data_IF_402923486089
#
_entry.id   IF_402923486089
#
_cell.length_a   1.000
_cell.length_b   1.000
_cell.length_c   1.000
_cell.angle_alpha   90.00
_cell.angle_beta   90.00
_cell.angle_gamma   90.00
#
_symmetry.space_group_name_H-M   'P 1'
#
loop_
_entity.id
_entity.type
_entity.pdbx_description
1 polymer ?
#
# COMPACT_ATOMS: atom_id res chain seq x y z
N UNK A 1 -7.40 -11.32 10.63
CA UNK A 1 -7.12 -10.43 10.16
C UNK A 1 -7.09 -9.34 10.80
N UNK A 2 -5.71 -8.11 10.40
CA UNK A 2 -6.03 -6.62 11.10
C UNK A 2 -4.95 -6.19 10.11
N UNK A 3 -5.75 -4.90 9.25
CA UNK A 3 -5.22 -3.78 8.97
C UNK A 3 -5.10 -2.52 9.77
N UNK A 4 -3.96 -1.96 10.14
CA UNK A 4 -3.84 -0.46 10.96
C UNK A 4 -3.17 0.49 9.43
N UNK A 5 -4.29 1.71 9.76
CA UNK A 5 -3.71 2.82 8.54
C UNK A 5 -2.69 3.36 8.85
N UNK A 6 -0.98 3.03 8.58
CA UNK A 6 -0.40 3.96 9.18
C UNK A 6 0.01 4.97 8.34
N UNK A 7 -0.17 5.18 7.13
CA UNK A 7 -0.40 6.43 6.56
C UNK A 7 -1.10 6.28 5.23
N UNK A 8 -2.14 7.68 4.59
CA UNK A 8 -3.03 7.30 3.75
C UNK A 8 -3.16 8.72 2.85
N UNK A 9 -1.96 9.54 3.29
CA UNK A 9 -1.98 10.65 2.32
C UNK A 9 -1.14 10.49 0.53
N UNK A 10 -2.29 10.83 -0.69
CA UNK A 10 -1.88 10.92 -1.15
C UNK A 10 -0.62 11.82 -1.89
N UNK A 11 -0.11 11.49 -3.14
CA UNK A 11 1.14 12.34 -3.64
C UNK A 11 2.31 12.54 -2.53
N UNK A 12 2.00 13.56 -1.18
CA UNK A 12 2.96 14.06 -0.37
C UNK A 12 2.28 13.97 0.99
N UNK A 13 3.10 13.84 2.15
CA UNK A 13 2.56 13.59 3.20
C UNK A 13 1.43 15.22 3.55
N UNK A 14 0.31 14.87 4.43
CA UNK A 14 -0.28 15.55 4.53
C UNK A 14 0.07 16.65 6.36
N UNK A 15 -0.55 17.74 6.76
CA UNK A 15 -0.02 17.79 7.89
C UNK A 15 -0.74 16.58 8.63
N UNK A 16 -1.58 15.47 8.40
CA UNK A 16 -2.40 15.16 9.88
C UNK A 16 -1.91 13.38 9.04
N UNK A 17 -1.21 12.97 8.06
CA UNK A 17 -1.25 11.36 7.64
C UNK A 17 0.45 11.64 7.26
N UNK A 18 1.20 10.78 7.13
CA UNK A 18 2.32 10.35 6.36
C UNK A 18 1.71 9.68 4.84
N UNK A 19 2.81 9.03 3.87
CA UNK A 19 1.70 8.92 2.76
C UNK A 19 1.51 7.50 2.62
N UNK A 20 0.69 6.88 1.84
CA UNK A 20 0.64 5.25 1.91
C UNK A 20 1.86 4.63 2.46
N UNK A 21 0.90 4.02 3.48
CA UNK A 21 1.69 2.89 4.07
C UNK A 21 0.60 2.31 5.39
N UNK A 22 0.42 0.73 4.98
CA UNK A 22 -0.63 -0.04 5.96
C UNK A 22 -0.38 -1.30 6.10
N UNK A 23 -0.32 -1.51 7.57
CA UNK A 23 0.12 -2.58 8.15
C UNK A 23 -0.54 -3.66 8.80
N UNK A 24 -0.43 -4.96 7.94
CA UNK A 24 -1.35 -6.22 7.66
C UNK A 24 -0.71 -7.02 8.73
N UNK A 25 -1.22 -7.72 9.53
CA UNK A 25 -1.25 -8.57 10.99
C UNK A 25 -2.25 -9.59 11.01
N UNK A 26 -1.54 -11.14 11.00
CA UNK A 26 -2.01 -11.84 11.18
C UNK A 26 -0.78 -13.16 11.72
N UNK A 27 -1.55 -14.06 12.87
CA UNK A 27 -0.60 -15.05 13.42
C UNK A 27 0.90 -14.64 14.29
N UNK A 28 0.93 -13.28 14.57
CA UNK A 28 2.11 -12.75 15.06
C UNK A 28 2.80 -11.87 13.71
N UNK A 29 2.40 -12.62 12.35
CA UNK A 29 3.17 -12.04 11.58
C UNK A 29 3.10 -10.49 10.75
N UNK A 30 3.65 -9.29 9.80
CA UNK A 30 3.64 -8.41 9.81
C UNK A 30 4.07 -8.03 8.53
N UNK A 31 2.93 -7.93 7.63
CA UNK A 31 3.20 -7.59 6.06
C UNK A 31 2.80 -6.17 6.24
N UNK A 32 3.93 -5.32 5.62
CA UNK A 32 3.65 -3.87 5.45
C UNK A 32 3.34 -3.54 3.78
N UNK A 33 2.48 -2.86 3.78
CA UNK A 33 1.95 -2.91 2.15
C UNK A 33 1.96 -1.08 1.88
N UNK A 34 3.07 -0.88 1.53
CA UNK A 34 4.14 0.43 0.80
C UNK A 34 4.56 0.95 2.08
N UNK A 35 5.28 2.00 1.83
CA UNK A 35 6.50 2.59 2.94
C UNK A 35 6.86 4.04 2.14
N UNK A 36 5.13 4.49 2.46
CA UNK A 36 6.16 5.99 1.77
C UNK A 36 6.21 7.30 2.39
N UNK A 37 6.67 8.73 2.36
CA UNK A 37 6.91 9.42 2.88
C UNK A 37 6.49 9.84 4.41
N UNK A 38 7.31 9.84 5.18
CA UNK A 38 6.92 9.92 6.54
C UNK A 38 6.34 8.73 7.37
N UNK A 39 6.46 7.65 6.28
CA UNK A 39 5.36 6.77 7.30
C UNK A 39 6.42 5.54 8.39
N UNK A 40 7.99 6.08 8.45
CA UNK A 40 8.97 4.99 8.97
C UNK A 40 8.53 5.78 10.43
N UNK A 41 8.30 7.13 10.21
CA UNK A 41 8.25 7.42 11.73
C UNK A 41 6.87 7.27 12.37
N UNK A 42 5.49 7.27 11.31
CA UNK A 42 3.94 6.68 12.23
C UNK A 42 4.27 5.52 12.30
N UNK A 43 5.02 4.53 11.81
CA UNK A 43 4.73 2.67 11.87
C UNK A 43 5.46 2.56 13.01
N UNK A 44 5.92 3.32 13.87
CA UNK A 44 6.67 3.01 15.28
C UNK A 44 5.92 3.29 16.23
N UNK A 45 4.61 3.92 16.19
CA UNK A 45 3.79 3.89 17.21
C UNK A 45 3.13 2.73 16.92
N UNK A 46 2.77 1.37 15.91
CA UNK A 46 2.23 0.64 15.74
C UNK A 46 3.30 -0.73 16.13
N UNK A 47 4.02 -0.82 15.57
CA UNK A 47 5.42 -1.78 15.76
C UNK A 47 6.93 -1.18 15.97
N UNK A 48 7.64 -1.91 17.01
CA UNK A 48 9.35 -1.98 16.86
C UNK A 48 9.55 -1.74 15.08
N UNK A 49 10.89 -1.45 15.76
CA UNK A 49 11.90 -0.83 13.92
C UNK A 49 12.44 -2.41 13.45
N UNK A 50 12.08 -3.61 14.28
CA UNK A 50 12.85 -4.66 13.77
C UNK A 50 11.68 -5.79 13.53
N UNK A 51 10.41 -5.49 13.40
CA UNK A 51 9.18 -7.02 14.02
C UNK A 51 8.47 -6.64 12.71
N UNK A 52 8.90 -6.19 11.52
CA UNK A 52 8.21 -6.29 10.51
C UNK A 52 9.15 -7.34 9.78
N UNK A 53 8.12 -8.56 9.21
CA UNK A 53 8.43 -9.72 8.55
C UNK A 53 8.75 -9.63 7.10
N UNK A 54 7.61 -9.02 6.03
CA UNK A 54 7.48 -8.72 4.68
C UNK A 54 7.51 -6.85 4.60
N UNK A 55 7.91 -6.23 3.54
CA UNK A 55 6.84 -5.43 2.82
C UNK A 55 6.58 -5.67 1.30
N UNK A 56 5.29 -5.62 0.75
CA UNK A 56 5.44 -4.85 -0.22
C UNK A 56 5.30 -3.78 -0.70
N UNK A 57 6.06 -3.37 -1.75
CA UNK A 57 6.02 -1.58 -2.55
C UNK A 57 4.57 -2.41 -4.16
N UNK A 58 3.40 -1.46 -3.96
CA UNK A 58 2.95 -1.84 -4.76
C UNK A 58 3.46 -1.39 -6.31
N UNK A 59 3.92 -0.28 -6.00
CA UNK A 59 5.14 0.60 -7.60
C UNK A 59 6.09 1.19 -6.27
N UNK A 60 6.98 2.32 -7.84
CA UNK A 60 7.85 3.06 -7.15
C UNK A 60 8.01 4.50 -7.26
N UNK A 61 6.59 4.80 -6.98
CA UNK A 61 6.92 6.54 -6.80
C UNK A 61 7.28 6.82 -5.04
N UNK A 62 7.25 7.93 -4.66
CA UNK A 62 8.25 8.29 -3.48
C UNK A 62 7.40 8.53 -2.36
N UNK A 63 6.29 8.23 -2.93
CA UNK A 63 5.41 8.52 -1.42
C UNK A 63 4.68 6.91 -1.59
N UNK A 64 5.26 6.05 -1.87
CA UNK A 64 4.99 4.72 -1.75
C UNK A 64 5.95 3.59 -1.00
N UNK A 65 8.05 4.32 -1.05
CA UNK A 65 8.31 3.62 -1.22
C UNK A 65 9.61 4.51 -0.70
N UNK A 66 10.03 6.29 -0.33
CA UNK A 66 11.09 6.56 -0.18
C UNK A 66 11.53 6.36 1.33
N UNK A 67 10.55 5.99 2.32
CA UNK A 67 10.87 5.83 3.46
C UNK A 67 11.82 4.76 3.80
N UNK A 68 11.84 3.63 2.96
CA UNK A 68 12.94 2.73 2.47
C UNK A 68 13.81 3.06 2.66
N UNK A 69 14.29 4.46 2.51
CA UNK A 69 16.12 5.38 2.48
C UNK A 69 16.46 5.33 3.96
N UNK A 70 15.47 5.48 4.63
CA UNK A 70 15.61 5.87 5.87
C UNK A 70 15.70 4.56 7.07
N UNK A 71 14.58 3.70 6.39
CA UNK A 71 14.75 2.00 7.02
C UNK A 71 15.73 1.62 6.83
N UNK A 72 16.41 1.66 5.72
CA UNK A 72 17.93 1.06 5.37
C UNK A 72 18.86 1.72 6.52
N UNK A 73 18.76 2.69 6.62
CA UNK A 73 20.04 3.09 7.86
C UNK A 73 19.85 2.24 9.09
N UNK A 74 18.68 2.36 9.43
CA UNK A 74 17.85 1.81 10.88
C UNK A 74 18.44 0.38 11.13
N UNK A 75 18.16 -0.26 9.61
CA UNK A 75 18.61 -2.15 9.50
C UNK A 75 20.05 -2.37 9.30
N UNK A 76 20.73 -1.36 8.26
CA UNK A 76 22.40 -1.10 8.32
C UNK A 76 23.20 -0.85 9.32
N UNK A 77 22.45 -0.25 10.17
CA UNK A 77 23.80 0.84 10.99
C UNK A 77 22.29 0.31 12.15
N UNK A 78 22.36 -0.88 12.98
CA UNK A 78 21.34 -1.21 13.95
C UNK A 78 21.91 -0.51 15.44
N UNK A 79 21.35 0.12 16.31
CA UNK A 79 21.51 0.26 17.52
C UNK A 79 21.89 -0.99 18.71
N UNK A 80 23.42 -1.14 18.92
CA UNK A 80 23.10 -2.03 19.96
C UNK A 80 23.49 -3.63 19.48
N UNK A 81 23.31 -4.01 19.14
CA UNK A 81 22.75 -5.74 18.45
C UNK A 81 23.99 -5.78 16.75
N UNK A 82 23.85 -7.18 16.56
CA UNK A 82 23.80 -7.31 15.09
C UNK A 82 23.39 -7.16 13.97
N UNK A 83 23.66 -6.65 12.66
CA UNK A 83 22.65 -6.46 11.51
C UNK A 83 21.37 -8.31 11.45
N UNK A 84 20.32 -7.29 11.26
CA UNK A 84 19.28 -8.52 11.53
C UNK A 84 19.17 -9.06 10.33
N UNK A 85 18.80 -9.85 9.90
CA UNK A 85 18.27 -10.92 8.91
C UNK A 85 17.80 -10.05 7.53
N UNK A 86 18.28 -10.05 6.10
CA UNK A 86 17.33 -9.45 5.59
C UNK A 86 16.21 -9.27 5.81
N UNK A 87 15.19 -8.40 5.23
CA UNK A 87 13.91 -8.14 5.12
C UNK A 87 13.31 -8.40 3.55
N UNK A 88 12.79 -9.39 3.65
CA UNK A 88 11.95 -9.67 2.23
C UNK A 88 11.04 -8.77 2.01
N UNK A 89 11.22 -7.78 0.91
CA UNK A 89 10.80 -6.97 -0.04
C UNK A 89 9.82 -7.44 -1.32
N UNK A 90 8.48 -7.06 -1.78
CA UNK A 90 8.30 -7.72 -2.53
C UNK A 90 7.81 -6.28 -3.54
N UNK A 91 8.24 -6.08 -4.50
CA UNK A 91 7.85 -4.90 -5.63
C UNK A 91 8.13 -5.21 -7.19
N UNK A 92 7.81 -4.21 -7.74
CA UNK A 92 8.31 -4.22 -9.16
C UNK A 92 9.67 -4.37 -9.52
N UNK A 93 9.52 -4.94 -10.92
CA UNK A 93 11.16 -4.76 -11.77
C UNK A 93 12.21 -3.44 -11.39
N UNK A 94 12.96 -3.72 -10.90
CA UNK A 94 13.70 -2.26 -10.44
C UNK A 94 14.23 -1.96 -9.24
N UNK A 95 13.09 -2.32 -8.43
CA UNK A 95 13.10 -2.11 -6.67
C UNK A 95 14.29 -1.93 -6.19
N UNK A 96 15.31 -2.40 -6.30
CA UNK A 96 16.70 -2.64 -5.79
C UNK A 96 17.35 -1.09 -6.30
N UNK A 97 17.33 -1.17 -7.62
CA UNK A 97 18.48 -0.07 -8.31
C UNK A 97 17.46 1.02 -7.84
N UNK A 98 16.24 1.70 -7.47
CA UNK A 98 15.33 2.31 -7.62
C UNK A 98 16.01 3.10 -6.43
N UNK A 99 15.91 1.87 -5.44
CA UNK A 99 16.10 2.49 -3.53
C UNK A 99 17.48 3.08 -3.63
N UNK A 100 18.58 1.97 -4.08
CA UNK A 100 20.17 2.30 -3.93
C UNK A 100 20.43 3.54 -4.96
N UNK A 101 19.81 4.01 -6.22
CA UNK A 101 19.82 5.47 -6.78
C UNK A 101 19.12 6.48 -6.21
N UNK A 102 18.09 5.94 -4.92
CA UNK A 102 17.58 7.43 -4.29
C UNK A 102 18.74 7.86 -3.24
N UNK A 103 18.64 6.69 -2.04
CA UNK A 103 19.50 6.70 -1.22
C UNK A 103 21.21 7.36 -1.71
N UNK A 104 21.41 7.29 -2.66
CA UNK A 104 23.11 7.91 -3.44
C UNK A 104 24.18 7.78 -2.97
N UNK A 105 24.05 7.27 -1.28
CA UNK A 105 25.20 7.05 -0.53
C UNK A 105 25.47 5.88 -0.32
N UNK A 106 25.22 4.42 -0.77
CA UNK A 106 25.62 3.47 0.32
C UNK A 106 26.65 2.69 0.42
N UNK A 107 27.20 2.19 1.30
CA UNK A 107 28.61 1.56 1.13
C UNK A 107 28.94 1.20 -0.18
N UNK A 108 28.18 0.03 -0.89
CA UNK A 108 28.61 -0.88 -2.06
C UNK A 108 27.26 -0.67 -2.54
N UNK A 109 27.37 -0.79 -4.41
CA UNK A 109 26.10 -1.12 -4.60
C UNK A 109 24.99 -2.26 -4.46
N UNK A 110 25.96 -3.29 -3.42
CA UNK A 110 25.20 -4.40 -3.00
C UNK A 110 24.66 -4.33 -1.55
N UNK A 111 25.16 -2.74 -0.83
CA UNK A 111 24.76 -2.79 0.78
C UNK A 111 22.92 -2.88 0.52
N UNK A 112 22.31 -2.34 0.04
CA UNK A 112 20.29 -2.67 -0.56
C UNK A 112 20.42 -3.86 -0.19
N UNK A 113 20.67 -4.80 -1.03
CA UNK A 113 20.25 -6.66 -1.05
C UNK A 113 20.60 -6.92 0.04
N UNK A 114 22.18 -6.04 1.11
CA UNK A 114 22.16 -7.05 2.20
C UNK A 114 21.31 -7.05 3.47
N UNK A 115 20.06 -5.57 3.52
CA UNK A 115 19.20 -5.49 4.26
C UNK A 115 18.29 -5.57 3.67
N UNK A 116 17.53 -5.94 2.40
CA UNK A 116 16.49 -6.29 2.18
C UNK A 116 16.64 -7.37 0.69
N UNK A 117 15.86 -8.54 1.23
CA UNK A 117 15.54 -9.46 0.05
C UNK A 117 14.93 -9.54 -0.81
N UNK A 118 14.92 -8.79 -2.00
CA UNK A 118 14.10 -7.86 -3.10
C UNK A 118 13.76 -9.32 -4.35
N UNK A 119 12.31 -9.46 -3.94
CA UNK A 119 11.39 -10.49 -4.61
C UNK A 119 10.87 -9.62 -6.06
N UNK A 120 10.98 -9.35 -7.07
CA UNK A 120 10.01 -8.75 -8.03
C UNK A 120 8.51 -9.65 -8.62
N UNK A 121 7.61 -8.31 -7.83
CA UNK A 121 6.11 -8.93 -8.50
C UNK A 121 6.55 -9.05 -10.40
N UNK A 122 5.22 -10.44 -9.95
CA UNK A 122 4.62 -10.96 -11.21
C UNK A 122 2.67 -11.04 -11.07
N UNK A 123 2.29 -10.92 -11.83
CA UNK A 123 0.91 -11.38 -11.52
C UNK A 123 1.21 -12.95 -11.29
N UNK A 124 -0.43 -13.00 -10.42
CA UNK A 124 -0.29 -14.69 -10.49
C UNK A 124 -0.27 -14.38 -8.43
N UNK A 125 -0.75 -15.61 -8.26
CA UNK A 125 -0.52 -16.63 -6.80
C UNK A 125 0.65 -16.98 -6.33
N UNK A 126 0.76 -16.37 -4.46
CA UNK A 126 1.77 -16.89 -4.14
C UNK A 126 1.47 -16.46 -2.22
N UNK A 127 2.61 -17.04 -1.60
CA UNK A 127 2.68 -16.82 -0.49
C UNK A 127 3.38 -15.96 0.44
N UNK A 128 2.91 -15.03 1.30
CA UNK A 128 3.83 -14.23 2.23
C UNK A 128 3.95 -14.53 3.54
N UNK A 129 4.08 -15.15 4.51
CA UNK A 129 4.28 -15.93 5.56
C UNK A 129 2.66 -16.46 5.87
N UNK A 130 1.57 -16.19 6.75
CA UNK A 130 0.79 -16.99 6.37
C UNK A 130 -0.32 -16.47 5.91
N UNK A 131 -0.07 -15.64 4.59
CA UNK A 131 -1.23 -15.16 4.32
C UNK A 131 -1.09 -15.42 2.83
N UNK A 132 -1.97 -15.94 1.97
CA UNK A 132 -2.23 -16.22 0.79
C UNK A 132 -2.50 -14.95 -0.20
N UNK A 133 -1.60 -14.89 -1.15
CA UNK A 133 -1.39 -13.25 -1.59
C UNK A 133 -1.96 -13.92 -3.02
N UNK A 134 -2.90 -12.60 -3.92
CA UNK A 134 -2.76 -12.49 -5.44
C UNK A 134 -2.65 -11.50 -5.37
N UNK A 135 -1.60 -10.65 -6.77
CA UNK A 135 -1.59 -9.73 -7.57
C UNK A 135 -1.73 -9.87 -8.69
N UNK A 136 -2.15 -8.55 -8.91
CA UNK A 136 -2.34 -7.87 -10.51
C UNK A 136 -1.77 -7.14 -11.24
N UNK A 137 -1.75 -6.49 -12.55
CA UNK A 137 -1.08 -5.60 -12.60
C UNK A 137 -2.28 -4.63 -12.77
N UNK A 138 -1.69 -3.44 -12.87
CA UNK A 138 -2.89 -2.62 -12.54
C UNK A 138 -2.58 -1.03 -14.18
N UNK A 139 -3.39 -0.14 -13.83
CA UNK A 139 -3.58 1.16 -14.70
C UNK A 139 -3.06 2.04 -14.59
N UNK A 140 -1.85 1.92 -14.49
CA UNK A 140 -1.23 3.16 -14.05
C UNK A 140 0.36 3.63 -15.05
N UNK A 141 0.65 4.61 -14.99
CA UNK A 141 2.21 5.00 -16.12
C UNK A 141 2.94 4.36 -15.62
N UNK A 142 3.43 3.82 -14.69
CA UNK A 142 4.73 2.84 -14.12
C UNK A 142 3.94 1.50 -13.70
N UNK A 143 4.57 0.32 -13.43
CA UNK A 143 4.39 -1.03 -13.16
C UNK A 143 3.91 -1.02 -11.59
N UNK A 144 2.96 -1.16 -11.95
CA UNK A 144 2.15 -1.12 -10.66
C UNK A 144 1.44 -2.00 -10.30
N UNK A 145 1.12 -3.00 -9.43
CA UNK A 145 0.48 -3.70 -8.77
C UNK A 145 -0.27 -3.90 -7.71
N UNK A 146 -1.29 -3.86 -7.94
CA UNK A 146 -2.68 -4.32 -6.83
C UNK A 146 -2.45 -5.70 -5.89
N UNK A 147 -3.03 -6.00 -4.98
CA UNK A 147 -2.68 -7.18 -4.20
C UNK A 147 -3.84 -7.46 -3.27
N UNK A 148 -4.43 -8.62 -3.43
CA UNK A 148 -5.22 -8.63 -2.70
C UNK A 148 -4.52 -10.43 -1.47
N UNK A 149 -5.07 -10.18 -0.10
CA UNK A 149 -4.86 -10.92 0.80
C UNK A 149 -5.53 -11.65 1.70
N UNK A 150 -5.20 -12.88 2.01
CA UNK A 150 -6.46 -13.74 2.56
C UNK A 150 -5.69 -14.70 3.75
N UNK A 151 -6.42 -14.72 4.75
CA UNK A 151 -5.99 -15.44 5.58
C UNK A 151 -7.04 -16.03 6.63
N UNK A 152 -7.14 -17.40 7.58
CA UNK A 152 -8.62 -17.79 8.05
C UNK A 152 -9.69 -17.52 7.80
N UNK A 153 -10.02 -16.91 6.26
CA UNK A 153 -11.51 -16.93 6.25
C UNK A 153 -11.42 -15.50 5.70
N UNK A 154 -10.48 -14.46 6.09
CA UNK A 154 -10.93 -13.00 6.07
C UNK A 154 -10.06 -13.05 4.60
N UNK A 155 -10.48 -11.69 4.34
CA UNK A 155 -9.77 -10.70 3.12
C UNK A 155 -9.67 -9.33 2.64
N UNK A 156 -8.36 -9.09 2.07
CA UNK A 156 -8.74 -7.77 1.90
C UNK A 156 -7.39 -7.38 0.51
N UNK A 157 -8.39 -6.68 0.16
CA UNK A 157 -7.47 -5.69 -1.26
C UNK A 157 -7.34 -4.59 -1.00
N UNK A 158 -5.75 -4.18 -1.57
CA UNK A 158 -5.67 -2.84 -2.08
C UNK A 158 -4.64 -2.74 -3.17
N UNK A 159 -5.77 -1.66 -3.44
CA UNK A 159 -5.64 -0.84 -5.40
C UNK A 159 -4.13 -0.84 -5.37
N UNK A 160 -3.10 0.39 -4.66
CA UNK A 160 -2.04 1.10 -5.03
C UNK A 160 -2.82 2.26 -5.59
N UNK A 161 -1.77 2.55 -6.64
CA UNK A 161 -2.61 3.15 -7.41
C UNK A 161 -2.70 2.94 -8.86
N UNK A 162 -4.12 3.19 -9.52
CA UNK A 162 -4.67 3.11 -10.04
C UNK A 162 -5.72 3.64 -11.28
N UNK A 163 -5.78 3.58 -12.45
CA UNK A 163 -7.12 4.09 -13.40
C UNK A 163 -7.96 3.03 -13.02
N UNK A 164 -9.30 2.89 -14.06
CA UNK A 164 -10.57 1.68 -14.11
C UNK A 164 -9.67 0.90 -14.99
N UNK A 165 -9.55 -0.38 -13.61
CA UNK A 165 -10.00 -1.75 -15.11
C UNK A 165 -10.09 -3.00 -14.37
N UNK A 166 -10.30 -3.67 -14.98
CA UNK A 166 -10.96 -5.43 -14.78
C UNK A 166 -9.85 -5.97 -13.66
N UNK A 167 -8.74 -5.83 -13.67
CA UNK A 167 -7.62 -6.44 -12.73
C UNK A 167 -7.82 -5.90 -11.27
N UNK A 168 -8.48 -4.75 -10.70
CA UNK A 168 -8.88 -4.21 -9.99
C UNK A 168 -10.49 -4.82 -9.05
N UNK A 169 -10.93 -4.62 -10.06
CA UNK A 169 -12.31 -5.44 -10.08
C UNK A 169 -12.11 -7.03 -8.80
N UNK A 170 -11.62 -7.81 -10.23
CA UNK A 170 -10.95 -9.11 -9.86
C UNK A 170 -10.40 -9.05 -8.16
N UNK A 171 -9.57 -8.20 -8.11
CA UNK A 171 -8.87 -8.60 -6.78
C UNK A 171 -9.48 -8.38 -5.56
N UNK A 172 -10.58 -7.31 -5.95
CA UNK A 172 -11.54 -6.91 -4.92
C UNK A 172 -12.50 -7.86 -4.89
N UNK A 173 -12.89 -9.09 -5.68
CA UNK A 173 -14.53 -9.51 -5.64
C UNK A 173 -14.53 -10.02 -4.26
N UNK A 174 -15.60 -9.98 -3.39
CA UNK A 174 -16.05 -10.45 -2.36
C UNK A 174 -15.20 -10.54 -1.43
N UNK A 175 -14.10 -9.04 -1.46
CA UNK A 175 -13.53 -9.11 -0.23
C UNK A 175 -14.28 -8.40 0.87
N UNK A 176 -13.77 -8.99 2.10
CA UNK A 176 -14.30 -8.10 3.40
C UNK A 176 -14.12 -6.80 3.80
N UNK A 177 -12.77 -6.15 3.13
CA UNK A 177 -12.19 -5.08 2.92
C UNK A 177 -11.41 -4.60 1.78
N UNK A 178 -12.06 -3.72 0.72
CA UNK A 178 -11.49 -3.07 0.16
C UNK A 178 -10.65 -1.27 0.23
N UNK A 179 -9.45 -1.98 0.19
CA UNK A 179 -8.96 -0.34 0.52
C UNK A 179 -8.60 0.39 -1.18
N UNK A 180 -9.13 1.24 -1.17
CA UNK A 180 -9.06 1.86 -2.55
C UNK A 180 -9.01 3.60 -2.77
N UNK A 181 -7.33 3.43 -3.83
CA UNK A 181 -7.79 4.84 -4.07
C UNK A 181 -8.34 5.45 -4.44
N UNK A 182 -8.34 7.11 -4.09
CA UNK A 182 -9.98 7.97 -4.63
C UNK A 182 -9.17 9.33 -4.91
N UNK A 183 -7.99 9.36 -5.45
CA UNK A 183 -7.03 10.90 -5.63
C UNK A 183 -7.68 11.81 -6.43
N UNK A 184 -8.49 11.54 -7.17
CA UNK A 184 -9.09 12.32 -8.14
C UNK A 184 -10.32 13.03 -7.90
N UNK A 185 -11.46 13.92 -8.21
CA UNK A 185 -12.75 14.43 -8.02
C UNK A 185 -13.38 13.88 -9.37
N UNK A 186 -14.72 13.55 -9.33
CA UNK A 186 -15.51 13.48 -9.90
C UNK A 186 -15.71 14.70 -10.75
N UNK A 187 -15.73 14.22 -12.60
CA UNK A 187 -15.80 15.33 -13.23
C UNK A 187 -14.93 17.13 -13.24
N UNK A 188 -13.54 16.55 -12.64
CA UNK A 188 -12.72 17.50 -12.32
C UNK A 188 -11.41 17.09 -13.34
N UNK A 189 -10.82 16.38 -12.69
CA UNK A 189 -9.53 15.35 -13.82
C UNK A 189 -10.48 14.48 -14.88
N UNK A 190 -9.76 14.46 -15.64
CA UNK A 190 -10.07 13.43 -17.04
C UNK A 190 -8.75 12.42 -17.20
N UNK A 191 -7.52 11.97 -16.35
CA UNK A 191 -6.78 11.40 -17.12
C UNK A 191 -6.73 10.09 -16.65
N UNK A 192 -7.08 9.40 -18.36
CA UNK A 192 -6.96 8.18 -18.27
C UNK A 192 -5.98 7.14 -17.55
N UNK A 193 -6.11 6.27 -17.22
CA UNK A 193 -5.01 5.11 -16.40
C UNK A 193 -3.97 5.90 -15.23
N UNK A 194 -4.57 6.87 -14.83
CA UNK A 194 -3.61 7.61 -13.45
C UNK A 194 -4.32 7.04 -12.16
N UNK A 195 -5.30 7.65 -11.79
CA UNK A 195 -5.76 7.40 -10.49
C UNK A 195 -7.06 7.21 -10.84
N UNK A 196 -8.13 6.79 -9.59
CA UNK A 196 -9.44 6.95 -9.76
C UNK A 196 -9.92 8.24 -8.80
N UNK A 197 -11.51 8.70 -9.27
CA UNK A 197 -11.67 9.13 -8.21
C UNK A 197 -12.58 8.72 -7.12
N UNK A 198 -13.43 9.48 -6.08
CA UNK A 198 -14.66 8.74 -5.55
C UNK A 198 -15.78 7.80 -6.24
N UNK A 199 -15.87 8.20 -6.76
CA UNK A 199 -17.51 7.73 -7.80
C UNK A 199 -17.00 6.48 -8.72
N UNK A 200 -15.92 6.30 -9.26
CA UNK A 200 -15.24 4.86 -9.95
C UNK A 200 -14.39 4.04 -8.88
N UNK A 201 -13.81 4.18 -7.76
CA UNK A 201 -13.55 3.82 -6.76
C UNK A 201 -15.05 3.07 -5.85
N UNK A 202 -15.81 3.57 -5.49
CA UNK A 202 -17.59 3.31 -5.53
C UNK A 202 -18.04 2.03 -6.71
N UNK A 203 -18.24 2.33 -7.64
CA UNK A 203 -18.48 1.31 -8.81
C UNK A 203 -17.28 0.36 -9.03
N UNK A 204 -16.58 0.55 -8.68
CA UNK A 204 -15.33 -1.08 -8.89
C UNK A 204 -15.61 -1.80 -7.60
N UNK A 205 -16.39 -0.95 -6.43
CA UNK A 205 -16.46 -1.94 -4.66
C UNK A 205 -18.00 -2.65 -5.18
N UNK A 206 -18.60 -2.07 -6.04
CA UNK A 206 -19.87 -2.32 -6.30
C UNK A 206 -19.94 -3.43 -7.26
N UNK A 207 -19.25 -3.20 -8.39
CA UNK A 207 -19.30 -4.60 -9.47
C UNK A 207 -18.57 -5.83 -8.70
N UNK A 208 -17.12 -5.42 -8.16
CA UNK A 208 -16.56 -6.42 -7.74
C UNK A 208 -17.69 -6.75 -6.63
N UNK A 209 -18.04 -6.32 -5.66
CA UNK A 209 -19.11 -7.24 -4.44
C UNK A 209 -18.74 -7.24 -2.99
N UNK A 210 -17.80 -6.34 -2.45
CA UNK A 210 -16.79 -6.03 -2.19
C UNK A 210 -17.79 -5.92 -1.02
N UNK A 211 -17.65 -6.17 0.27
CA UNK A 211 -18.48 -6.17 1.79
C UNK A 211 -18.09 -4.60 2.46
N UNK A 212 -16.94 -4.09 2.37
CA UNK A 212 -17.09 -2.87 2.80
C UNK A 212 -15.63 -1.97 1.84
N UNK A 213 -15.64 -0.87 1.71
CA UNK A 213 -14.45 -0.21 1.00
C UNK A 213 -14.75 0.99 1.87
N UNK A 214 -13.19 1.29 1.92
CA UNK A 214 -12.21 2.32 2.53
C UNK A 214 -11.47 3.04 1.54
N UNK A 215 -11.67 4.34 1.15
CA UNK A 215 -11.09 5.44 0.43
C UNK A 215 -9.93 5.68 1.40
N UNK A 216 -8.62 5.69 0.46
CA UNK A 216 -7.38 6.06 0.83
C UNK A 216 -6.50 6.72 -0.40
N UNK A 217 -5.11 6.94 -0.29
CA UNK A 217 -4.55 7.79 -0.81
C UNK A 217 -5.18 9.12 -1.32
N UNK A 218 -5.53 9.69 -1.13
CA UNK A 218 -6.42 11.19 -0.95
C UNK A 218 -5.43 12.09 -0.85
N UNK A 219 -5.25 13.28 -2.40
CA UNK A 219 -4.15 13.93 -1.85
C UNK A 219 -4.52 15.12 -0.70
N UNK A 220 -3.61 16.34 -0.32
CA UNK A 220 -4.26 17.09 0.59
C UNK A 220 -5.10 18.02 0.12
N UNK A 221 -4.94 18.48 -1.15
CA UNK A 221 -5.68 19.24 -2.10
C UNK A 221 -6.72 18.93 -2.57
N UNK A 222 -7.58 17.49 -2.24
CA UNK A 222 -8.52 16.98 -2.72
C UNK A 222 -9.68 16.97 -1.70
N UNK A 223 -10.91 17.27 -1.82
CA UNK A 223 -11.84 17.57 -0.68
C UNK A 223 -12.15 15.57 -0.61
N UNK A 224 -11.76 15.03 0.32
CA UNK A 224 -11.87 13.69 0.81
C UNK A 224 -13.72 13.54 1.18
N UNK A 225 -14.37 14.32 1.60
CA UNK A 225 -15.62 14.07 1.94
C UNK A 225 -16.42 14.43 0.37
N UNK A 226 -15.73 15.10 -0.53
CA UNK A 226 -16.65 14.82 -1.55
C UNK A 226 -16.26 13.47 -2.14
N UNK A 227 -15.23 12.78 -2.11
CA UNK A 227 -15.32 11.69 -2.77
C UNK A 227 -15.67 9.80 -2.27
N UNK A 228 -15.84 10.62 -0.93
CA UNK A 228 -16.71 9.19 0.11
C UNK A 228 -18.44 10.04 -0.35
N UNK A 229 -19.03 11.02 -0.77
CA UNK A 229 -20.15 11.30 -1.09
C UNK A 229 -20.21 10.75 -2.40
N UNK A 230 -19.64 10.32 -3.36
CA UNK A 230 -19.49 10.48 -4.72
C UNK A 230 -19.44 8.54 -4.71
N UNK A 231 -18.80 8.14 -3.68
CA UNK A 231 -18.65 6.58 -3.43
C UNK A 231 -20.11 6.43 -2.90
N UNK A 232 -20.32 6.72 -1.88
CA UNK A 232 -21.33 6.58 -1.63
C UNK A 232 -22.73 6.50 -2.41
N UNK A 233 -22.66 7.33 -3.39
CA UNK A 233 -23.70 7.48 -4.45
C UNK A 233 -23.64 6.14 -5.79
N UNK A 234 -22.31 5.41 -5.86
CA UNK A 234 -22.56 4.41 -6.90
C UNK A 234 -22.34 3.23 -6.33
N UNK A 235 -21.74 3.44 -4.51
CA UNK A 235 -21.93 1.52 -3.96
C UNK A 235 -22.58 1.64 -2.67
N UNK A 236 -23.56 1.07 -3.17
CA UNK A 236 -24.70 0.80 -1.70
C UNK A 236 -24.42 -0.07 -0.35
N UNK A 237 -22.99 -0.72 0.11
CA UNK A 237 -22.46 -1.04 0.77
C UNK A 237 -20.98 0.33 2.14
N UNK A 238 -20.78 -0.31 2.99
CA UNK A 238 -20.37 0.75 4.06
C UNK A 238 -19.02 1.45 3.09
N UNK A 239 -19.11 2.84 3.81
CA UNK A 239 -17.77 3.42 3.08
C UNK A 239 -17.29 4.52 4.11
N UNK A 240 -15.96 4.26 4.34
CA UNK A 240 -15.02 4.76 5.35
C UNK A 240 -14.08 5.90 4.74
N UNK A 241 -13.50 6.51 5.02
CA UNK A 241 -12.35 6.86 4.70
C UNK A 241 -11.02 6.81 5.52
N UNK A 242 -10.01 6.73 4.81
CA UNK A 242 -8.40 5.83 6.07
C UNK A 242 -8.41 7.16 6.64
N UNK A 243 -7.87 6.98 7.73
CA UNK A 243 -7.51 7.81 9.07
C UNK A 243 -6.46 7.31 9.72
N UNK A 244 -5.07 7.74 9.48
CA UNK A 244 -4.28 7.54 10.26
C UNK A 244 -4.62 6.81 11.74
N UNK A 245 -3.84 5.62 11.75
CA UNK A 245 -4.11 5.21 13.22
C UNK A 245 -5.47 4.48 13.56
N UNK A 246 -6.09 4.53 12.28
CA UNK A 246 -7.48 3.62 12.42
C UNK A 246 -6.94 1.78 12.16
N UNK A 247 -8.30 1.13 12.89
CA UNK A 247 -7.58 -0.15 12.30
C UNK A 247 -9.08 -1.20 12.01
N UNK A 248 -8.95 -2.24 11.24
CA UNK A 248 -9.84 -2.56 10.46
C UNK A 248 -9.78 -4.12 10.83
N UNK A 249 -10.33 -4.51 11.61
CA UNK A 249 -10.38 -6.31 12.09
C UNK A 249 -11.34 -7.01 11.11
N UNK A 250 -10.68 -7.77 10.43
CA UNK A 250 -11.27 -8.56 9.28
C UNK A 250 -11.13 -9.91 9.61
#
# INVERSE_FOLDING_TARGET
>A
MKLTVVGCSGSFPSKGSACSSYLVEADGFRLLLDMGNGALGELQRHVGLYDLDAIFLSHLHADHCIDMCAYFVVRYYPHGGDRPRPLPVYGPEGTEQRLTAAHGDTPSDRAMGEVFDFHTLKPGSFEIGPFSVRTEKLCHPVDTFGIRVEHGGSSLAYSGDTGTCEALEDLARDVDLFLCEASFVDGKEDIPDLHLNGREAGEAAARAGAHRLVLTHIPPWTDADRNAADARAAYPGPVELAVPGAVYEL
#
